data_IF_784941333393
#
_entry.id   IF_784941333393
#
_cell.length_a   1.000
_cell.length_b   1.000
_cell.length_c   1.000
_cell.angle_alpha   90.00
_cell.angle_beta   90.00
_cell.angle_gamma   90.00
#
_symmetry.space_group_name_H-M   'P 1'
#
loop_
_entity.id
_entity.type
_entity.pdbx_description
1 polymer ?
#
# COMPACT_ATOMS: atom_id res chain seq x y z
N UNK A 1 -29.10 -16.73 7.47
CA UNK A 1 -28.02 -17.04 6.33
C UNK A 1 -28.47 -16.51 5.18
N UNK A 2 -28.57 -15.69 4.30
CA UNK A 2 -28.92 -15.63 2.96
C UNK A 2 -28.32 -16.66 2.20
N UNK A 3 -29.48 -17.27 1.16
CA UNK A 3 -29.22 -18.56 0.65
C UNK A 3 -28.10 -17.44 -0.56
N UNK A 4 -27.00 -17.75 -1.21
CA UNK A 4 -26.38 -17.37 -2.09
C UNK A 4 -26.75 -17.73 -3.32
N UNK A 5 -27.37 -16.40 -4.20
CA UNK A 5 -28.02 -16.94 -5.51
C UNK A 5 -26.93 -17.34 -6.52
N UNK A 6 -27.24 -18.46 -7.10
CA UNK A 6 -26.10 -18.86 -8.32
C UNK A 6 -26.38 -18.88 -9.36
N UNK A 7 -26.36 -18.01 -10.63
CA UNK A 7 -26.77 -18.02 -11.50
C UNK A 7 -26.13 -19.30 -13.00
N UNK A 8 -26.29 -19.50 -13.62
CA UNK A 8 -26.21 -20.17 -14.68
C UNK A 8 -25.44 -19.41 -15.83
N UNK A 9 -24.68 -19.55 -17.01
CA UNK A 9 -24.52 -19.21 -18.46
C UNK A 9 -25.64 -18.66 -19.18
N UNK A 10 -27.10 -19.51 -18.94
CA UNK A 10 -28.10 -19.05 -19.69
C UNK A 10 -28.86 -17.89 -19.02
N UNK A 11 -28.51 -17.46 -17.55
CA UNK A 11 -29.36 -16.48 -16.92
C UNK A 11 -28.56 -15.16 -17.39
N UNK A 12 -26.91 -15.01 -17.91
CA UNK A 12 -26.48 -13.85 -18.05
C UNK A 12 -26.97 -13.24 -19.51
N UNK A 13 -27.65 -14.16 -20.28
CA UNK A 13 -28.04 -13.47 -21.54
C UNK A 13 -30.14 -13.61 -21.07
N UNK A 14 -30.44 -14.34 -20.38
CA UNK A 14 -31.88 -14.10 -20.11
C UNK A 14 -32.07 -13.31 -18.92
N UNK A 15 -31.26 -12.62 -17.61
CA UNK A 15 -31.36 -11.78 -16.60
C UNK A 15 -30.01 -11.06 -16.50
N UNK A 16 -29.74 -10.46 -17.48
CA UNK A 16 -28.30 -9.28 -17.32
C UNK A 16 -28.57 -8.87 -16.62
N UNK A 17 -29.57 -8.19 -16.36
CA UNK A 17 -30.01 -6.94 -14.91
C UNK A 17 -29.60 -7.39 -14.06
N UNK A 18 -30.70 -8.48 -13.77
CA UNK A 18 -30.35 -9.13 -12.70
C UNK A 18 -28.95 -9.83 -11.97
N UNK A 19 -28.36 -10.01 -12.93
CA UNK A 19 -27.21 -10.45 -12.63
C UNK A 19 -25.82 -9.35 -12.05
N UNK A 20 -26.31 -8.49 -12.91
CA UNK A 20 -25.29 -7.23 -12.94
C UNK A 20 -25.77 -6.60 -11.96
N UNK A 21 -27.16 -6.46 -11.00
CA UNK A 21 -27.07 -5.66 -9.79
C UNK A 21 -26.68 -6.71 -8.74
N UNK A 22 -26.63 -7.69 -9.01
CA UNK A 22 -26.34 -8.82 -8.08
C UNK A 22 -25.04 -8.32 -7.68
N UNK A 23 -24.13 -8.11 -8.89
CA UNK A 23 -22.58 -8.19 -9.17
C UNK A 23 -22.34 -6.73 -8.32
N UNK A 24 -23.20 -5.61 -8.67
CA UNK A 24 -23.16 -4.22 -8.37
C UNK A 24 -22.85 -3.73 -6.59
N UNK A 25 -23.99 -4.85 -6.28
CA UNK A 25 -24.29 -4.67 -4.44
C UNK A 25 -23.38 -5.89 -3.89
N UNK A 26 -21.82 -6.55 -4.73
CA UNK A 26 -20.92 -7.15 -4.34
C UNK A 26 -20.64 -8.55 -5.13
N UNK A 27 -20.81 -9.55 -4.71
CA UNK A 27 -20.21 -10.42 -6.16
C UNK A 27 -21.48 -11.27 -6.90
N UNK A 28 -21.37 -11.68 -7.84
CA UNK A 28 -22.77 -12.65 -8.20
C UNK A 28 -21.65 -13.69 -8.83
N UNK A 29 -22.24 -14.79 -8.57
CA UNK A 29 -21.64 -16.48 -8.70
C UNK A 29 -22.52 -16.65 -9.96
N UNK A 30 -21.55 -17.47 -10.43
CA UNK A 30 -22.10 -17.71 -11.97
C UNK A 30 -21.44 -19.19 -12.31
N UNK A 31 -22.38 -20.22 -13.03
CA UNK A 31 -21.75 -21.60 -13.09
C UNK A 31 -21.77 -21.29 -14.51
N UNK A 32 -20.70 -22.05 -15.44
CA UNK A 32 -21.05 -22.15 -16.38
C UNK A 32 -21.32 -23.49 -17.22
N UNK A 33 -20.96 -23.70 -18.39
CA UNK A 33 -21.96 -25.28 -19.22
C UNK A 33 -20.84 -26.24 -18.60
N UNK A 34 -19.74 -26.04 -18.70
CA UNK A 34 -18.34 -27.07 -17.92
C UNK A 34 -18.28 -27.45 -16.62
N UNK A 35 -19.59 -26.71 -15.95
CA UNK A 35 -19.46 -27.02 -14.44
C UNK A 35 -18.48 -25.80 -13.53
N UNK A 36 -17.62 -25.21 -14.44
CA UNK A 36 -16.79 -24.27 -13.92
C UNK A 36 -17.19 -23.13 -13.33
N UNK A 37 -17.54 -22.68 -12.19
CA UNK A 37 -17.12 -21.45 -11.23
C UNK A 37 -16.57 -20.48 -11.71
N UNK A 38 -17.83 -19.11 -12.05
CA UNK A 38 -16.84 -17.99 -12.76
C UNK A 38 -17.54 -16.39 -11.53
N UNK A 39 -17.05 -15.42 -11.48
CA UNK A 39 -17.30 -14.57 -9.80
C UNK A 39 -17.70 -13.48 -11.50
N UNK A 40 -18.43 -12.38 -11.53
CA UNK A 40 -18.74 -11.03 -11.70
C UNK A 40 -18.95 -10.33 -10.53
N UNK A 41 -17.87 -9.22 -10.41
CA UNK A 41 -17.37 -8.31 -9.14
C UNK A 41 -17.53 -6.64 -10.27
N UNK A 42 -17.72 -5.65 -9.38
CA UNK A 42 -17.25 -4.50 -10.10
C UNK A 42 -15.74 -4.31 -10.34
N UNK A 43 -14.92 -3.88 -11.52
CA UNK A 43 -13.50 -3.91 -11.83
C UNK A 43 -12.57 -3.20 -10.45
N UNK A 44 -12.90 -2.45 -9.60
CA UNK A 44 -12.63 -1.61 -8.54
C UNK A 44 -12.37 -2.85 -7.50
N UNK A 45 -13.61 -3.01 -7.20
CA UNK A 45 -13.25 -4.37 -6.07
C UNK A 45 -12.41 -5.22 -6.78
N UNK A 46 -12.29 -5.90 -7.95
CA UNK A 46 -11.15 -6.25 -8.34
C UNK A 46 -9.86 -6.32 -8.38
N UNK A 47 -9.71 -4.88 -8.48
CA UNK A 47 -8.26 -4.14 -8.40
C UNK A 47 -7.89 -3.89 -6.71
N UNK A 48 -8.83 -3.61 -6.02
CA UNK A 48 -7.67 -3.28 -4.64
C UNK A 48 -7.85 -5.28 -3.97
N UNK A 49 -8.82 -6.05 -4.50
CA UNK A 49 -8.19 -7.55 -4.07
C UNK A 49 -6.84 -7.77 -4.23
N UNK A 50 -7.03 -7.44 -6.15
CA UNK A 50 -5.43 -8.12 -6.45
C UNK A 50 -4.23 -7.08 -5.73
N UNK A 51 -4.83 -5.78 -5.70
CA UNK A 51 -3.48 -4.51 -5.07
C UNK A 51 -3.39 -5.23 -3.60
N UNK A 52 -4.38 -5.66 -2.54
CA UNK A 52 -3.87 -5.89 -1.60
C UNK A 52 -3.19 -7.28 -1.00
N UNK A 53 -3.12 -8.12 -2.48
CA UNK A 53 -3.01 -9.54 -2.44
C UNK A 53 -1.08 -8.97 -2.93
N UNK A 54 -1.14 -7.94 -3.38
CA UNK A 54 0.59 -8.09 -3.94
C UNK A 54 0.87 -7.01 -2.89
N UNK A 55 0.48 -6.36 -2.00
CA UNK A 55 1.24 -5.82 -0.57
C UNK A 55 1.15 -6.82 0.16
N UNK A 56 0.58 -7.86 0.06
CA UNK A 56 0.69 -8.98 1.32
C UNK A 56 2.13 -9.54 1.15
N UNK A 57 2.25 -9.65 -0.41
CA UNK A 57 3.61 -10.11 -0.71
C UNK A 57 4.65 -9.59 -0.12
N UNK A 58 4.62 -8.28 -0.78
CA UNK A 58 6.02 -6.97 -0.34
C UNK A 58 5.85 -6.96 1.27
N UNK A 59 4.71 -7.05 1.73
CA UNK A 59 5.03 -7.28 3.48
C UNK A 59 5.93 -8.27 3.77
N UNK A 60 5.69 -9.30 3.39
CA UNK A 60 6.55 -10.63 3.79
C UNK A 60 8.12 -10.35 3.24
N UNK A 61 8.31 -9.68 2.24
CA UNK A 61 9.37 -9.57 1.76
C UNK A 61 10.16 -8.33 2.82
N UNK A 62 9.37 -7.43 3.10
CA UNK A 62 9.87 -6.63 4.06
C UNK A 62 10.65 -6.83 5.37
N UNK A 63 9.56 -7.86 5.90
CA UNK A 63 10.13 -8.25 6.81
C UNK A 63 10.98 -9.30 7.02
N UNK A 64 11.00 -10.05 5.99
CA UNK A 64 12.16 -10.74 5.80
C UNK A 64 13.71 -10.15 5.81
N UNK A 65 13.64 -8.90 4.76
CA UNK A 65 14.48 -8.29 4.76
C UNK A 65 15.00 -7.45 6.50
N UNK A 66 13.62 -6.99 7.23
CA UNK A 66 13.99 -6.53 8.22
C UNK A 66 14.86 -7.47 9.58
N UNK A 67 14.36 -8.83 9.41
CA UNK A 67 14.99 -9.98 10.03
C UNK A 67 16.19 -9.97 9.73
N UNK A 68 16.70 -9.92 8.40
CA UNK A 68 18.82 -9.93 8.90
C UNK A 68 18.78 -9.14 9.18
N UNK A 69 20.56 -8.80 9.70
CA UNK A 69 21.34 -7.90 10.44
C UNK A 69 21.55 -7.23 9.29
N UNK A 70 21.38 -5.45 9.39
CA UNK A 70 21.61 -4.72 8.19
C UNK A 70 22.94 -4.70 7.16
N UNK A 71 24.14 -5.00 7.68
CA UNK A 71 25.16 -5.18 7.00
C UNK A 71 25.30 -6.68 6.13
N UNK A 72 24.53 -7.48 6.56
CA UNK A 72 24.09 -8.76 5.39
C UNK A 72 23.04 -8.63 4.17
N UNK A 73 22.03 -7.65 4.81
CA UNK A 73 21.13 -7.08 3.64
C UNK A 73 21.80 -6.55 2.29
N UNK A 74 21.24 -7.32 1.12
CA UNK A 74 21.59 -7.15 -0.18
C UNK A 74 20.29 -6.51 -1.19
N UNK A 75 20.49 -5.91 -2.22
CA UNK A 75 19.29 -5.24 -2.70
C UNK A 75 18.28 -6.17 -2.93
N UNK A 76 18.17 -7.28 -3.58
CA UNK A 76 17.54 -8.26 -4.42
C UNK A 76 16.42 -8.93 -2.49
N UNK A 77 17.22 -8.88 -1.58
CA UNK A 77 16.65 -8.94 -0.62
C UNK A 77 14.83 -8.28 -0.45
N UNK A 78 15.07 -7.00 -0.82
CA UNK A 78 13.64 -6.29 -1.23
C UNK A 78 13.24 -6.55 -2.07
N UNK A 79 13.45 -7.49 -3.12
CA UNK A 79 12.24 -7.58 -4.30
C UNK A 79 12.10 -6.16 -5.07
N UNK A 80 10.88 -6.01 -5.45
CA UNK A 80 10.77 -4.59 -6.17
C UNK A 80 10.24 -3.69 -4.90
N UNK A 81 10.68 -3.64 -3.80
CA UNK A 81 10.98 -2.34 -3.01
C UNK A 81 12.44 -2.22 -2.72
N UNK A 82 13.24 -2.27 -3.52
CA UNK A 82 14.93 -2.15 -3.62
C UNK A 82 15.18 -1.02 -2.48
N UNK A 83 14.05 0.55 -3.34
CA UNK A 83 14.37 1.69 -2.47
C UNK A 83 14.51 1.57 -0.87
N UNK A 84 13.74 0.47 0.01
CA UNK A 84 13.74 0.69 1.40
C UNK A 84 15.10 0.14 2.00
N UNK A 85 16.19 -0.50 1.04
CA UNK A 85 17.58 -0.23 1.16
C UNK A 85 18.33 0.87 2.01
N UNK A 86 17.61 2.25 1.64
CA UNK A 86 17.97 3.49 2.19
C UNK A 86 17.42 3.66 3.64
N UNK A 87 16.57 2.95 3.83
CA UNK A 87 16.06 3.50 5.53
C UNK A 87 16.65 2.26 5.88
N UNK A 88 16.75 2.86 7.82
CA UNK A 88 17.57 2.46 9.05
C UNK A 88 15.94 1.08 9.47
N UNK A 89 16.51 0.52 10.33
CA UNK A 89 15.87 -0.46 10.78
C UNK A 89 14.84 0.28 11.73
N UNK A 90 15.30 1.45 12.03
CA UNK A 90 13.69 2.00 13.21
C UNK A 90 12.59 2.39 11.51
N UNK A 91 13.04 3.02 10.88
CA UNK A 91 12.57 3.50 9.31
C UNK A 91 11.48 2.28 9.00
N UNK A 92 12.35 1.20 8.74
CA UNK A 92 11.56 0.00 8.01
C UNK A 92 10.76 -0.42 9.30
N UNK A 93 11.18 -0.83 10.57
CA UNK A 93 9.91 -1.58 11.84
C UNK A 93 8.83 0.04 11.30
N UNK A 94 8.91 1.22 11.42
CA UNK A 94 7.55 2.07 11.06
C UNK A 94 6.72 1.57 9.41
N UNK A 95 7.82 1.72 8.58
CA UNK A 95 7.21 0.88 7.56
C UNK A 95 6.57 0.40 7.06
N UNK A 96 6.50 -0.68 8.13
CA UNK A 96 6.28 -2.38 7.34
C UNK A 96 4.70 -1.96 8.96
N UNK A 97 4.91 -1.75 9.75
CA UNK A 97 3.49 -1.29 10.54
C UNK A 97 2.62 -0.32 10.10
N UNK A 98 2.76 0.65 9.47
CA UNK A 98 1.86 1.28 9.12
C UNK A 98 1.71 1.05 7.04
N UNK A 99 2.44 -0.02 6.61
CA UNK A 99 1.33 -0.24 5.30
C UNK A 99 0.91 -1.52 5.88
N UNK A 100 1.26 -2.17 6.99
CA UNK A 100 0.06 -2.96 7.47
C UNK A 100 -1.33 -2.33 7.27
N UNK A 101 -1.00 -1.75 8.07
CA UNK A 101 -2.28 -0.88 8.31
C UNK A 101 -3.08 -0.63 6.95
N UNK A 102 -2.30 0.00 6.68
CA UNK A 102 -2.73 1.11 5.02
C UNK A 102 -3.64 -0.51 4.26
N UNK A 103 -3.17 -1.48 4.05
CA UNK A 103 -3.32 -2.74 3.32
C UNK A 103 -4.78 -2.93 4.44
N UNK A 104 -5.19 -3.22 5.74
CA UNK A 104 -6.07 -3.76 5.80
C UNK A 104 -7.40 -2.53 5.77
N UNK A 105 -6.96 -1.60 5.76
CA UNK A 105 -7.73 -0.18 5.48
C UNK A 105 -8.16 -0.67 4.16
N UNK A 106 -7.46 -0.71 3.16
CA UNK A 106 -7.78 -0.62 1.39
C UNK A 106 -8.62 -1.66 1.43
N UNK A 107 -8.22 -2.90 1.80
CA UNK A 107 -9.28 -3.63 2.22
C UNK A 107 -10.59 -3.61 2.59
N UNK A 108 -11.03 -3.23 3.99
CA UNK A 108 -12.42 -2.87 4.63
C UNK A 108 -13.23 -1.87 3.96
N UNK A 109 -12.22 -0.67 2.98
CA UNK A 109 -13.02 0.56 2.42
C UNK A 109 -13.19 0.30 1.12
N UNK A 110 -12.51 -0.92 0.22
CA UNK A 110 -12.46 -0.93 -0.74
C UNK A 110 -12.05 0.21 -1.73
N UNK A 111 -10.89 0.36 -1.17
CA UNK A 111 -10.14 1.68 -1.71
C UNK A 111 -8.41 1.64 -1.53
N UNK A 112 -7.69 2.14 -2.95
CA UNK A 112 -6.56 2.29 -2.62
C UNK A 112 -5.86 3.66 -2.34
N UNK A 113 -6.33 4.52 -2.13
CA UNK A 113 -5.98 5.84 -2.28
C UNK A 113 -4.76 5.98 -1.17
N UNK A 114 -4.89 5.52 0.49
CA UNK A 114 -4.34 6.11 1.47
C UNK A 114 -3.13 5.10 1.46
N UNK A 115 -3.16 4.17 0.77
CA UNK A 115 -2.15 3.39 0.56
C UNK A 115 -0.46 3.41 0.04
N UNK A 116 -1.71 4.04 -1.36
CA UNK A 116 -0.94 4.56 -2.61
C UNK A 116 -0.32 5.64 -2.17
N UNK A 117 -1.01 6.71 -1.25
CA UNK A 117 -0.50 7.91 -0.61
C UNK A 117 0.61 7.21 0.54
N UNK A 118 0.64 6.36 1.19
CA UNK A 118 1.39 6.19 2.09
C UNK A 118 2.87 5.61 1.47
N UNK A 119 2.86 4.73 0.35
CA UNK A 119 3.94 4.28 -0.74
C UNK A 119 4.06 5.52 -1.30
N UNK A 120 3.77 6.23 -1.90
CA UNK A 120 4.80 7.78 -2.63
C UNK A 120 5.62 8.73 -1.45
N UNK A 121 4.99 8.45 0.07
CA UNK A 121 5.56 9.58 0.95
C UNK A 121 6.55 8.86 1.25
N UNK A 122 6.73 6.97 1.39
CA UNK A 122 7.96 6.59 1.81
C UNK A 122 9.23 6.34 0.55
N UNK A 123 8.33 6.00 -0.03
CA UNK A 123 9.46 6.42 -1.54
C UNK A 123 10.06 8.01 -1.43
N UNK A 124 9.71 8.98 -1.04
CA UNK A 124 10.23 10.31 -1.50
C UNK A 124 10.94 10.25 -0.18
N UNK A 125 10.79 9.83 1.15
CA UNK A 125 11.49 9.67 2.56
C UNK A 125 12.96 8.76 1.76
N UNK A 126 12.32 7.58 1.41
CA UNK A 126 13.73 7.03 0.85
C UNK A 126 14.73 7.37 -0.14
N UNK A 127 14.45 8.28 -1.14
CA UNK A 127 14.86 9.18 -2.10
C UNK A 127 15.90 10.38 -1.37
N UNK A 128 15.27 10.68 -0.52
CA UNK A 128 16.36 12.13 0.23
C UNK A 128 17.00 11.19 1.54
N UNK A 129 16.65 10.18 1.61
CA UNK A 129 18.06 9.52 2.18
C UNK A 129 19.25 8.84 1.61
N UNK A 130 18.69 8.55 0.34
CA UNK A 130 19.30 8.13 -0.82
C UNK A 130 20.13 9.19 -1.03
N UNK A 131 20.46 10.57 -1.09
CA UNK A 131 21.19 11.44 -1.62
C UNK A 131 22.31 12.01 -0.37
N UNK A 132 23.93 12.00 -0.38
CA UNK A 132 24.29 12.04 0.87
C UNK A 132 24.66 13.50 1.40
N UNK A 133 24.12 14.31 0.54
CA UNK A 133 23.75 15.87 1.09
C UNK A 133 22.79 15.71 1.06
N UNK A 134 21.45 15.21 1.09
CA UNK A 134 20.09 15.74 1.62
C UNK A 134 20.04 14.87 2.96
N UNK A 135 20.58 13.85 3.10
CA UNK A 135 20.98 12.86 4.18
C UNK A 135 21.83 13.21 5.74
N UNK A 136 22.53 14.10 5.06
CA UNK A 136 23.41 14.92 5.98
C UNK A 136 23.08 16.47 6.62
N UNK A 137 22.08 16.55 5.60
CA UNK A 137 20.87 18.03 6.21
C UNK A 137 19.91 17.61 6.86
N UNK A 138 19.33 16.17 6.69
CA UNK A 138 18.38 15.65 7.60
C UNK A 138 18.43 15.05 8.90
N UNK A 139 19.72 14.56 8.77
CA UNK A 139 20.31 13.80 9.96
C UNK A 139 21.62 14.63 10.89
N UNK A 140 21.78 15.24 10.13
CA UNK A 140 22.93 16.87 10.70
C UNK A 140 22.55 16.94 11.86
N UNK A 141 22.75 17.41 13.18
CA UNK A 141 23.08 17.99 14.15
C UNK A 141 22.77 19.57 14.09
N UNK A 142 21.97 20.33 13.95
CA UNK A 142 21.79 21.72 14.15
C UNK A 142 22.80 21.92 14.98
N UNK A 143 24.25 22.80 14.39
CA UNK A 143 24.65 23.39 15.71
C UNK A 143 24.28 24.59 15.98
N UNK A 144 24.05 24.70 17.32
CA UNK A 144 23.83 26.10 17.83
C UNK A 144 23.97 27.69 17.35
N UNK A 145 25.32 27.42 16.35
CA UNK A 145 25.62 28.70 15.35
C UNK A 145 24.55 28.77 13.96
N UNK A 146 24.05 27.54 13.58
CA UNK A 146 23.01 27.86 12.95
C UNK A 146 21.87 28.75 13.05
N UNK A 147 21.62 29.01 14.10
CA UNK A 147 20.22 30.15 14.72
C UNK A 147 20.96 31.69 14.58
N UNK A 148 20.45 31.80 13.20
CA UNK A 148 20.49 33.47 13.00
C UNK A 148 19.64 33.94 14.21
N UNK A 149 19.57 34.72 15.20
CA UNK A 149 18.87 35.29 15.71
C UNK A 149 18.24 36.43 14.83
N UNK A 150 16.93 36.44 14.59
CA UNK A 150 15.83 37.31 13.87
C UNK A 150 15.61 38.38 15.28
N UNK A 151 16.33 39.43 14.71
CA UNK A 151 15.46 40.40 15.49
C UNK A 151 14.25 40.67 15.02
N UNK A 152 13.19 40.86 15.92
CA UNK A 152 11.45 41.34 16.14
C UNK A 152 11.75 42.64 15.42
N UNK A 153 11.32 42.90 14.56
CA UNK A 153 10.85 44.38 14.22
C UNK A 153 10.12 45.30 14.57
N UNK A 154 10.11 46.17 15.59
CA UNK A 154 9.29 46.67 16.23
C UNK A 154 9.14 46.53 17.61
N UNK A 155 10.11 47.85 18.30
CA UNK A 155 9.94 48.52 19.62
C UNK A 155 10.63 50.06 19.42
N UNK A 156 10.15 50.49 18.53
CA UNK A 156 10.83 52.10 18.44
C UNK A 156 9.64 52.59 19.33
N UNK A 157 9.53 52.96 20.37
CA UNK A 157 8.35 54.27 21.05
C UNK A 157 8.82 55.37 20.87
#
# INVERSE_FOLDING_TARGET
MSAQVIYTASDLDRKRREVTDAARRGVARIRDTDGMGLVLLPARHYEVLDAVSRWHDRLDVAERALAKPRGQRIPRDFGDLTWLRHLDDEDLVVFIAELRAAVSVAYHDDDLSDLDQLVRDWRVTADELADPARREALLGSFAEADYVDVERPGDTG
#
